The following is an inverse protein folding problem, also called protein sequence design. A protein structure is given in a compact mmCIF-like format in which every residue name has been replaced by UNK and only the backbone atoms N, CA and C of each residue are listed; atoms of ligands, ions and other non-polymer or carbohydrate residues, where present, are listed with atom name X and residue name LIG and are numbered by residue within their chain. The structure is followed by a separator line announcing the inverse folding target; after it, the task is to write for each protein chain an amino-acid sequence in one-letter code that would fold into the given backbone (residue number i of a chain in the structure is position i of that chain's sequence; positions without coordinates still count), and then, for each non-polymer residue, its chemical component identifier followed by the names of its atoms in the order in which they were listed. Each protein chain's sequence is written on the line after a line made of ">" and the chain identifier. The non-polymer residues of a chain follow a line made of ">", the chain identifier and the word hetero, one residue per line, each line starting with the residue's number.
data_IF_330149060478
#
_entry.id   IF_330149060478
#
_cell.length_a   1.000
_cell.length_b   1.000
_cell.length_c   1.000
_cell.angle_alpha   90.00
_cell.angle_beta   90.00
_cell.angle_gamma   90.00
#
_symmetry.space_group_name_H-M   'P 1'
#
loop_
_entity.id
_entity.type
_entity.pdbx_description
1 polymer ?
#
# COMPACT_ATOMS: atom_id res chain seq x y z
N UNK A 1 -9.15 8.71 19.62
CA UNK A 1 -10.85 7.88 19.50
C UNK A 1 -10.01 6.28 20.25
N UNK A 2 -11.29 5.85 20.62
CA UNK A 2 -11.14 4.83 21.04
C UNK A 2 -11.05 3.53 19.92
N UNK A 3 -10.15 2.36 20.21
CA UNK A 3 -9.88 1.78 18.91
C UNK A 3 -11.19 0.58 18.79
N UNK A 4 -11.65 0.58 17.63
CA UNK A 4 -12.66 -0.15 17.12
C UNK A 4 -11.97 -1.04 15.78
N UNK A 5 -12.18 -2.18 15.89
CA UNK A 5 -11.61 -3.51 14.47
C UNK A 5 -12.42 -3.19 13.38
N UNK A 6 -13.77 -3.09 13.71
CA UNK A 6 -14.27 -3.57 12.33
C UNK A 6 -13.81 -1.99 11.50
N UNK A 7 -14.57 -0.86 11.74
CA UNK A 7 -13.93 0.83 10.97
C UNK A 7 -12.19 0.56 10.98
N UNK A 8 -11.16 -0.20 11.60
CA UNK A 8 -9.66 -0.42 11.19
C UNK A 8 -10.05 -1.37 9.85
N UNK A 9 -10.75 -2.48 9.62
CA UNK A 9 -10.57 -3.20 8.67
C UNK A 9 -11.22 -2.86 7.50
N UNK A 10 -12.61 -2.22 7.84
CA UNK A 10 -13.02 -1.22 6.21
C UNK A 10 -12.44 -0.26 5.57
N UNK A 11 -11.81 0.69 6.47
CA UNK A 11 -10.71 1.84 6.23
C UNK A 11 -9.39 0.94 5.56
N UNK A 12 -8.68 -0.21 5.98
CA UNK A 12 -7.81 -1.01 5.50
C UNK A 12 -8.05 -1.14 4.47
N UNK A 13 -9.08 -1.68 4.03
CA UNK A 13 -9.23 -2.84 2.53
C UNK A 13 -9.54 -1.50 1.53
N UNK A 14 -10.16 -0.98 1.90
CA UNK A 14 -10.67 0.36 1.12
C UNK A 14 -8.79 1.44 0.66
N UNK A 15 -8.84 1.21 1.42
CA UNK A 15 -7.76 2.39 1.45
C UNK A 15 -6.30 1.86 0.71
N UNK A 16 -6.26 0.04 0.77
CA UNK A 16 -5.39 -0.69 0.18
C UNK A 16 -5.48 -0.67 -1.29
N UNK A 17 -6.93 -0.77 -1.76
CA UNK A 17 -7.31 -0.84 -2.94
C UNK A 17 -7.26 0.97 -3.80
N UNK A 18 -7.40 1.73 -3.18
CA UNK A 18 -6.88 2.87 -3.43
C UNK A 18 -5.41 3.11 -3.60
N UNK A 19 -4.84 2.76 -2.86
CA UNK A 19 -3.29 2.90 -3.04
C UNK A 19 -2.66 2.33 -4.24
N UNK A 20 -3.51 1.37 -4.80
CA UNK A 20 -2.48 0.91 -6.23
C UNK A 20 -3.33 1.73 -7.18
N UNK A 21 -4.04 2.49 -7.27
CA UNK A 21 -4.83 3.41 -8.72
C UNK A 21 -3.52 4.03 -8.95
N UNK A 22 -2.82 4.91 -8.36
CA UNK A 22 -1.98 5.45 -9.22
C UNK A 22 -1.23 4.94 -10.02
N UNK A 23 -1.09 3.70 -10.02
CA UNK A 23 0.34 2.86 -10.67
C UNK A 23 -0.37 2.56 -12.00
N UNK A 24 -1.67 1.93 -11.64
CA UNK A 24 -2.52 1.19 -13.16
C UNK A 24 -3.05 2.74 -14.26
N UNK A 25 -3.79 3.83 -12.93
CA UNK A 25 -3.44 5.29 -14.13
C UNK A 25 -2.58 5.28 -14.64
N UNK A 26 -1.48 5.27 -14.37
CA UNK A 26 -0.29 5.87 -14.81
C UNK A 26 0.21 5.48 -15.95
N UNK A 27 -0.25 3.81 -15.94
CA UNK A 27 -0.02 2.73 -16.68
C UNK A 27 -0.62 3.40 -18.14
N UNK A 28 -1.90 3.10 -18.14
CA UNK A 28 -3.45 3.55 -18.63
C UNK A 28 -3.20 4.77 -19.77
N UNK A 29 -2.45 5.50 -18.56
CA UNK A 29 -1.69 7.03 -19.33
C UNK A 29 -0.87 6.79 -20.47
N UNK A 30 0.12 5.45 -20.54
CA UNK A 30 1.51 5.41 -21.27
C UNK A 30 2.47 5.90 -20.49
N UNK A 31 2.11 6.38 -19.43
CA UNK A 31 3.81 6.46 -18.55
C UNK A 31 4.46 5.19 -18.46
N UNK A 32 5.80 5.49 -18.33
CA UNK A 32 6.57 4.21 -18.48
C UNK A 32 7.07 3.60 -16.53
N UNK A 33 5.95 3.62 -15.82
CA UNK A 33 5.98 3.21 -14.45
C UNK A 33 6.07 1.53 -14.25
N UNK A 34 7.52 1.15 -13.91
CA UNK A 34 7.56 0.20 -13.95
C UNK A 34 7.16 -0.96 -12.77
N UNK A 35 6.94 -0.50 -11.68
CA UNK A 35 6.28 -1.35 -10.24
C UNK A 35 5.48 -2.01 -11.15
N UNK A 36 5.07 -3.31 -10.38
CA UNK A 36 4.17 -3.62 -10.32
C UNK A 36 3.99 -4.92 -9.12
N UNK A 37 3.19 -4.85 -7.84
CA UNK A 37 3.40 -4.71 -6.55
C UNK A 37 2.64 -6.24 -6.89
N UNK A 38 1.16 -6.25 -7.26
CA UNK A 38 0.61 -7.35 -7.13
C UNK A 38 1.27 -8.74 -8.26
N UNK A 39 1.69 -8.49 -9.15
CA UNK A 39 2.69 -8.83 -9.87
C UNK A 39 3.62 -9.92 -8.75
N UNK A 40 4.67 -8.97 -8.29
CA UNK A 40 5.26 -8.71 -7.25
C UNK A 40 5.25 -9.85 -6.03
N UNK A 41 4.14 -9.77 -5.97
CA UNK A 41 3.08 -10.77 -4.04
C UNK A 41 2.95 -12.20 -5.29
N UNK A 42 2.27 -11.74 -6.59
CA UNK A 42 1.52 -13.11 -6.82
C UNK A 42 2.15 -14.40 -7.51
N UNK A 43 2.65 -13.29 -8.54
CA UNK A 43 3.47 -13.77 -9.59
C UNK A 43 5.12 -14.53 -8.85
N UNK A 44 5.80 -13.60 -7.83
CA UNK A 44 7.18 -13.67 -7.70
C UNK A 44 7.44 -14.53 -6.40
N UNK A 45 6.83 -13.75 -5.28
CA UNK A 45 6.49 -14.16 -3.93
C UNK A 45 5.60 -15.69 -3.85
N UNK A 46 4.46 -15.57 -4.19
CA UNK A 46 3.63 -16.82 -3.97
C UNK A 46 3.78 -17.62 -5.41
N UNK A 47 3.95 -17.66 -6.09
CA UNK A 47 4.64 -18.59 -7.34
C UNK A 47 3.41 -18.86 -8.05
N UNK A 48 2.18 -17.93 -8.24
CA UNK A 48 0.73 -18.05 -8.56
C UNK A 48 1.00 -17.67 -10.40
N UNK A 49 0.82 -18.23 -11.73
CA UNK A 49 1.16 -17.96 -12.63
C UNK A 49 -0.55 -17.09 -13.28
N UNK A 50 0.02 -16.30 -14.31
CA UNK A 50 -1.22 -15.73 -14.86
C UNK A 50 -2.28 -14.72 -14.45
N UNK A 51 -3.21 -14.60 -14.92
CA UNK A 51 -4.15 -13.54 -14.01
C UNK A 51 -4.22 -14.00 -12.68
N UNK A 52 -4.20 -15.44 -12.11
CA UNK A 52 -4.53 -15.72 -10.91
C UNK A 52 -3.71 -15.39 -9.95
N UNK A 53 -2.61 -15.06 -10.73
CA UNK A 53 -1.07 -14.13 -9.67
C UNK A 53 -1.39 -13.11 -9.14
N UNK A 54 -1.94 -12.37 -10.66
CA UNK A 54 -2.49 -10.71 -10.45
C UNK A 54 -3.65 -10.47 -9.07
N UNK A 55 -4.35 -11.61 -9.26
CA UNK A 55 -5.45 -11.42 -8.06
C UNK A 55 -5.15 -11.81 -6.85
N UNK A 56 -4.22 -13.13 -6.61
CA UNK A 56 -3.60 -13.67 -5.30
C UNK A 56 -2.44 -12.45 -5.05
N UNK A 57 -1.74 -11.88 -5.44
CA UNK A 57 -0.66 -10.67 -4.96
C UNK A 57 -1.93 -9.41 -4.59
N UNK A 58 -2.90 -8.80 -5.59
CA UNK A 58 -3.68 -8.06 -4.70
C UNK A 58 -4.58 -8.58 -3.78
N UNK A 59 -4.68 -9.81 -3.74
CA UNK A 59 -5.40 -10.51 -1.77
C UNK A 59 -3.99 -10.08 -0.82
N UNK A 60 -2.83 -10.41 -1.31
CA UNK A 60 -2.05 -10.61 -0.52
C UNK A 60 -1.48 -8.81 0.18
N UNK A 61 -1.64 -8.04 -0.87
CA UNK A 61 -1.44 -6.81 -0.67
C UNK A 61 -2.18 -5.95 0.21
N UNK A 62 -3.65 -6.87 -0.22
CA UNK A 62 -4.99 -5.80 0.95
C UNK A 62 -5.12 -6.61 2.23
N UNK A 63 -4.17 -7.95 2.46
CA UNK A 63 -4.02 -8.60 3.83
C UNK A 63 -3.06 -7.84 4.43
N UNK A 64 -1.99 -7.38 3.70
CA UNK A 64 -0.71 -6.28 4.78
C UNK A 64 -1.81 -4.82 4.68
N UNK A 65 -2.26 -4.92 4.00
CA UNK A 65 -2.91 -2.98 4.29
C UNK A 65 -4.22 -2.93 5.16
N UNK A 66 -5.08 -4.21 5.65
CA UNK A 66 -5.58 -4.26 6.85
C UNK A 66 -4.64 -4.45 7.96
N UNK A 67 -3.87 -4.97 8.25
CA UNK A 67 -2.72 -5.65 9.21
C UNK A 67 -2.07 -3.74 9.41
N UNK A 68 -1.40 -3.12 8.41
CA UNK A 68 -1.09 -1.88 8.93
C UNK A 68 -2.38 -0.57 9.23
N UNK A 69 -3.50 -1.13 8.69
CA UNK A 69 -4.57 -0.32 9.07
C UNK A 69 -4.85 0.06 10.89
N UNK A 70 -4.82 -1.97 11.10
CA UNK A 70 -5.22 -1.94 12.47
C UNK A 70 -3.81 -1.49 13.40
N UNK A 71 -3.14 -2.00 12.88
CA UNK A 71 -1.70 -1.16 13.56
C UNK A 71 -1.63 -0.08 13.73
N UNK A 72 -1.98 1.54 12.53
CA UNK A 72 -1.90 2.47 12.82
C UNK A 72 -3.49 2.75 13.32
N UNK A 73 -4.42 2.16 13.59
CA UNK A 73 -5.48 2.62 14.25
C UNK A 73 -5.07 2.27 15.83
N UNK A 74 -4.48 1.17 16.12
CA UNK A 74 -4.09 1.05 17.60
C UNK A 74 -3.25 1.63 18.20
N UNK A 75 -1.98 2.28 17.56
CA UNK A 75 -1.15 3.04 17.36
C UNK A 75 -1.42 4.61 17.71
N UNK A 76 -2.26 5.45 16.74
CA UNK A 76 -3.18 6.64 17.28
C UNK A 76 -3.94 6.22 18.00
N UNK A 77 -4.83 5.63 18.86
CA UNK A 77 -5.63 5.45 19.79
C UNK A 77 -4.54 5.29 21.29
N UNK A 78 -3.28 4.66 21.05
CA UNK A 78 -2.39 4.85 22.14
C UNK A 78 -1.95 6.07 22.75
N UNK A 79 -1.16 6.81 21.59
CA UNK A 79 -1.02 7.88 21.59
C UNK A 79 -1.86 9.38 21.63
N UNK A 80 -3.26 8.74 21.91
CA UNK A 80 -4.12 10.16 22.23
C UNK A 80 -4.46 11.19 20.93
N UNK A 81 -4.25 10.53 19.83
CA UNK A 81 -4.58 11.00 18.73
C UNK A 81 -6.02 11.39 18.25
N UNK A 82 -6.59 12.61 18.92
CA UNK A 82 -8.17 12.67 18.47
C UNK A 82 -8.23 13.88 17.64
N UNK A 83 -7.41 14.36 17.16
CA UNK A 83 -7.49 15.62 16.07
C UNK A 83 -6.68 15.84 14.97
N UNK A 84 -6.71 16.47 14.05
CA UNK A 84 -6.08 16.19 12.33
C UNK A 84 -5.89 15.03 12.20
N UNK A 85 -6.77 14.38 12.33
CA UNK A 85 -6.50 12.72 11.63
C UNK A 85 -6.04 12.68 10.38
N UNK A 86 -5.91 13.46 9.51
CA UNK A 86 -5.34 13.64 7.87
C UNK A 86 -3.93 14.05 7.94
N UNK A 87 -3.19 14.81 9.37
CA UNK A 87 -1.58 14.50 9.56
C UNK A 87 -1.26 13.17 10.07
N UNK A 88 -2.09 12.62 10.92
CA UNK A 88 -1.69 11.52 11.56
C UNK A 88 -2.06 10.39 10.31
N UNK A 89 -2.80 10.77 9.21
CA UNK A 89 -2.72 9.71 8.15
C UNK A 89 -1.81 9.43 7.31
N UNK A 90 -0.94 11.34 7.54
CA UNK A 90 -0.17 11.36 6.62
C UNK A 90 1.40 10.78 7.16
N UNK A 91 1.37 10.52 8.41
CA UNK A 91 2.33 10.57 9.47
C UNK A 91 2.47 8.44 9.33
N UNK A 92 1.34 8.12 9.48
CA UNK A 92 0.89 6.40 8.84
C UNK A 92 1.46 6.22 7.52
N UNK A 93 0.88 6.95 6.65
CA UNK A 93 1.58 6.62 5.06
C UNK A 93 2.90 6.71 5.02
N UNK A 94 4.00 7.53 5.85
CA UNK A 94 4.65 8.38 5.57
C UNK A 94 5.92 6.49 6.37
N UNK A 95 5.34 6.72 7.60
CA UNK A 95 5.88 5.40 8.10
C UNK A 95 5.54 4.11 7.29
N UNK A 96 4.87 3.87 6.95
CA UNK A 96 4.02 2.44 6.11
C UNK A 96 5.00 2.38 4.59
N UNK A 97 5.87 3.22 3.84
CA UNK A 97 6.53 4.15 3.13
C UNK A 97 8.01 3.12 3.21
N UNK A 98 8.25 3.81 4.58
CA UNK A 98 9.80 3.50 5.12
C UNK A 98 10.09 2.31 5.53
N UNK A 99 8.73 1.60 5.69
CA UNK A 99 8.93 -0.08 6.31
C UNK A 99 8.87 -0.61 4.35
N UNK A 100 7.89 -0.52 4.17
CA UNK A 100 7.87 -0.77 2.43
C UNK A 100 8.85 -1.28 1.46
N UNK A 101 9.61 0.25 1.71
CA UNK A 101 10.81 0.60 0.98
C UNK A 101 11.79 -0.79 0.63
N UNK A 102 12.18 -1.02 2.05
CA UNK A 102 12.85 -2.47 2.68
C UNK A 102 12.49 -3.73 2.08
N UNK A 103 11.35 -3.96 2.43
CA UNK A 103 10.34 -5.30 1.87
C UNK A 103 10.26 -5.00 0.23
N UNK A 104 10.22 -4.16 -0.54
CA UNK A 104 10.52 -4.30 -2.06
C UNK A 104 11.67 -4.47 -2.47
N UNK A 105 12.72 -3.84 -1.85
CA UNK A 105 14.22 -4.49 -2.22
C UNK A 105 14.85 -5.36 -2.48
N UNK A 106 14.00 -6.19 -1.30
CA UNK A 106 14.55 -7.99 -0.71
C UNK A 106 13.78 -8.40 -2.03
N UNK A 107 12.70 -8.10 -2.13
CA UNK A 107 11.74 -9.04 -2.93
C UNK A 107 12.33 -9.15 -4.93
N UNK A 108 12.19 -10.26 -5.15
CA UNK A 108 12.82 -10.53 -6.69
C UNK A 108 11.85 -9.56 -7.36
N UNK A 109 12.07 -8.65 -8.75
CA UNK A 109 11.35 -8.28 -9.54
C UNK A 109 11.29 -8.87 -10.74
N UNK A 110 10.69 -9.91 -11.32
CA UNK A 110 10.81 -10.23 -12.14
C UNK A 110 10.10 -9.76 -13.37
N UNK A 111 10.61 -9.27 -14.49
CA UNK A 111 10.42 -8.80 -15.92
C UNK A 111 9.62 -9.64 -16.97
N UNK A 112 8.05 -9.49 -17.08
CA UNK A 112 7.84 -10.57 -17.87
C UNK A 112 7.76 -10.70 -18.90
N UNK A 113 8.51 -9.68 -19.32
CA UNK A 113 8.72 -9.31 -21.07
C UNK A 113 10.27 -10.07 -21.07
N UNK A 114 11.13 -10.08 -20.64
CA UNK A 114 12.56 -10.47 -20.66
C UNK A 114 12.80 -11.42 -19.23
N UNK A 115 12.04 -12.08 -18.47
CA UNK A 115 12.54 -13.10 -17.59
C UNK A 115 13.56 -12.20 -17.00
N UNK A 116 14.01 -11.41 -16.82
CA UNK A 116 15.19 -11.27 -15.87
C UNK A 116 14.48 -10.18 -14.71
N UNK A 117 15.44 -11.09 -13.51
CA UNK A 117 15.41 -10.72 -11.88
C UNK A 117 15.90 -8.91 -12.15
N UNK A 118 14.99 -8.14 -11.82
CA UNK A 118 15.96 -7.06 -11.51
C UNK A 118 15.69 -6.29 -10.05
N UNK A 119 16.94 -6.39 -9.00
CA UNK A 119 16.66 -5.59 -8.33
C UNK A 119 15.58 -4.02 -8.13
N UNK A 120 14.94 -3.96 -7.51
CA UNK A 120 13.83 -3.00 -7.47
C UNK A 120 14.31 -2.01 -6.60
N UNK A 121 15.81 -2.34 -5.37
CA UNK A 121 15.92 -1.34 -4.76
C UNK A 121 15.20 -1.09 -3.81
N UNK A 122 15.64 0.03 -2.93
CA UNK A 122 14.50 0.95 -1.62
C UNK A 122 13.64 1.51 -2.52
N UNK A 123 12.38 1.34 -2.41
CA UNK A 123 11.35 1.75 -2.31
C UNK A 123 11.45 1.99 -4.49
N UNK A 124 11.72 0.92 -4.71
CA UNK A 124 12.18 0.93 -6.27
C UNK A 124 12.80 1.67 -7.27
N UNK A 125 14.31 2.89 -6.07
CA UNK A 125 14.72 3.62 -6.84
C UNK A 125 15.67 3.07 -7.63
N UNK A 126 15.82 1.53 -7.97
CA UNK A 126 16.71 1.58 -9.33
C UNK A 126 15.44 1.28 -10.73
N UNK A 127 14.68 1.73 -10.58
CA UNK A 127 13.30 1.46 -11.95
C UNK A 127 13.12 3.37 -12.11
N UNK A 128 13.74 4.22 -11.05
CA UNK A 128 13.37 5.36 -11.80
C UNK A 128 12.88 6.08 -10.83
N UNK A 129 13.42 7.76 -10.90
CA UNK A 129 12.42 8.62 -9.96
C UNK A 129 10.95 8.57 -10.26
N UNK A 130 10.38 8.54 -11.35
CA UNK A 130 9.43 7.95 -11.49
C UNK A 130 8.84 7.10 -10.50
N UNK A 131 8.42 6.01 -10.54
CA UNK A 131 8.39 4.88 -9.60
C UNK A 131 8.93 5.49 -8.20
N UNK A 132 10.04 5.96 -7.55
CA UNK A 132 10.48 6.70 -6.31
C UNK A 132 8.72 6.98 -5.77
N UNK A 133 8.74 8.04 -6.42
CA UNK A 133 7.67 9.18 -6.43
C UNK A 133 6.28 8.63 -5.95
N UNK A 134 6.04 7.59 -7.47
CA UNK A 134 4.72 6.93 -7.41
C UNK A 134 4.55 6.17 -6.10
N UNK A 135 5.67 5.39 -5.70
CA UNK A 135 5.41 4.76 -4.52
C UNK A 135 5.16 5.57 -3.49
N UNK A 136 5.87 6.32 -3.17
CA UNK A 136 5.54 7.21 -2.10
C UNK A 136 4.28 8.32 -1.92
N UNK A 137 3.50 8.90 -3.02
CA UNK A 137 2.52 9.06 -2.99
C UNK A 137 1.55 8.47 -2.98
N UNK A 138 1.36 6.81 -3.35
CA UNK A 138 0.45 6.09 -2.94
C UNK A 138 0.56 5.54 -1.47
N UNK A 139 1.52 5.76 -1.26
CA UNK A 139 1.64 5.27 0.63
C UNK A 139 0.86 6.65 1.46
N UNK A 140 1.51 7.51 0.53
CA UNK A 140 0.49 9.04 1.81
C UNK A 140 -0.58 9.09 1.44
N UNK A 141 -1.40 8.60 0.35
CA UNK A 141 -2.64 8.62 -0.14
C UNK A 141 -3.10 7.31 0.66
N UNK A 142 -2.43 6.26 1.11
CA UNK A 142 -2.83 5.20 1.78
C UNK A 142 -3.53 5.45 2.84
N UNK A 143 -2.00 6.04 3.88
CA UNK A 143 -2.41 6.72 5.09
C UNK A 143 -3.55 7.66 5.46
N UNK A 144 -3.77 8.68 4.44
CA UNK A 144 -4.79 9.84 4.07
C UNK A 144 -5.83 8.90 4.24
N UNK A 145 -5.92 7.97 3.42
CA UNK A 145 -7.68 7.49 3.11
C UNK A 145 -8.25 6.69 4.15
N UNK A 146 -6.60 5.55 4.89
CA UNK A 146 -7.34 5.08 6.05
C UNK A 146 -7.64 6.08 6.96
N UNK A 147 -6.96 7.32 7.81
CA UNK A 147 -7.10 7.75 8.37
C UNK A 147 -8.96 8.41 8.12
N UNK A 148 -9.48 8.79 7.43
CA UNK A 148 -10.37 9.58 6.88
C UNK A 148 -11.13 8.66 7.13
N UNK A 149 -11.16 7.11 6.53
CA UNK A 149 -12.07 6.19 6.42
C UNK A 149 -12.34 6.04 7.62
N UNK A 150 -11.01 5.85 8.57
CA UNK A 150 -11.49 5.16 9.50
C UNK A 150 -12.20 6.32 10.66
N UNK A 151 -11.88 7.68 10.62
CA UNK A 151 -12.93 8.33 11.29
C UNK A 151 -14.28 8.43 10.33
N UNK A 152 -14.93 8.29 9.39
CA UNK A 152 -15.92 7.97 8.67
C UNK A 152 -17.30 6.87 9.31
N UNK A 153 -16.67 6.10 9.24
CA UNK A 153 -16.44 4.39 9.85
C UNK A 153 -17.09 4.50 11.69
N UNK A 154 -16.05 5.26 11.83
CA UNK A 154 -16.43 5.41 13.47
C UNK A 154 -17.23 6.57 13.80
N UNK A 155 -17.40 7.30 13.32
CA UNK A 155 -18.15 8.03 13.36
C UNK A 155 -19.97 7.76 12.87
N UNK A 156 -19.79 6.91 12.63
CA UNK A 156 -21.48 6.58 11.43
C UNK A 156 -21.58 5.42 12.30
N UNK A 157 -21.29 4.48 13.86
CA UNK A 157 -22.07 3.81 14.38
C UNK A 157 -20.90 2.86 15.05
N UNK A 158 -20.21 3.01 15.58
CA UNK A 158 -19.57 2.17 16.69
C UNK A 158 -19.84 1.98 18.09
#
# INVERSE_FOLDING_TARGET
>A
MNFELLPALLAGLIAGAIMEGPVYLQKALGLPVKQNILRTWGQNLLGIKGGAGYVAGFLFHELIALVAAVLYALFFDLVGAQHHLWLWGLLGGLIHYLIAGPVVAKIPSLDPSTGRIGAQGFAYKNYGALDVVTSFMGHLIFGLSTAILYALFHSMGG
#
